data_IF_526701664964
#
_entry.id   IF_526701664964
#
_cell.length_a   1.000
_cell.length_b   1.000
_cell.length_c   1.000
_cell.angle_alpha   90.00
_cell.angle_beta   90.00
_cell.angle_gamma   90.00
#
_symmetry.space_group_name_H-M   'P 1'
#
loop_
_entity.id
_entity.type
_entity.pdbx_description
1 polymer ?
#
# COMPACT_ATOMS: atom_id res chain seq x y z
N UNK A 1 5.63 15.79 -9.12
CA UNK A 1 6.54 17.11 -8.81
C UNK A 1 7.09 18.18 -7.94
N UNK A 2 7.81 18.12 -7.21
CA UNK A 2 7.60 19.03 -5.77
C UNK A 2 8.25 20.65 -6.55
N UNK A 3 7.87 21.60 -5.97
CA UNK A 3 8.07 23.32 -6.09
C UNK A 3 9.20 23.46 -5.33
N UNK A 4 10.00 24.23 -5.30
CA UNK A 4 10.90 24.57 -4.01
C UNK A 4 11.14 26.15 -4.53
N UNK A 5 10.86 26.80 -3.41
CA UNK A 5 10.79 28.22 -3.76
C UNK A 5 12.02 28.74 -2.27
N UNK A 6 12.93 29.43 -2.83
CA UNK A 6 13.92 30.11 -1.61
C UNK A 6 13.81 31.38 -1.25
N UNK A 7 13.19 31.44 -0.36
CA UNK A 7 13.21 32.87 -0.22
C UNK A 7 14.76 34.02 -0.32
N UNK A 8 14.84 35.24 -0.93
CA UNK A 8 15.80 36.09 -0.86
C UNK A 8 16.47 35.71 -2.17
N UNK A 9 16.61 34.46 -2.77
CA UNK A 9 16.77 33.98 -4.85
C UNK A 9 16.39 35.40 -5.33
N UNK A 10 16.37 36.48 -5.01
CA UNK A 10 15.47 37.52 -6.37
C UNK A 10 16.09 37.48 -7.52
N UNK A 11 17.06 36.84 -8.04
CA UNK A 11 17.83 36.77 -8.94
C UNK A 11 17.47 35.76 -9.80
N UNK A 12 16.32 35.90 -10.96
CA UNK A 12 16.03 34.79 -11.48
C UNK A 12 16.57 34.05 -12.26
N UNK A 13 18.08 34.70 -12.62
CA UNK A 13 19.61 33.74 -13.13
C UNK A 13 19.88 32.92 -12.31
N UNK A 14 19.61 32.90 -10.48
CA UNK A 14 20.21 31.84 -9.43
C UNK A 14 20.09 30.62 -9.85
N UNK A 15 19.16 29.76 -10.39
CA UNK A 15 19.17 28.90 -11.43
C UNK A 15 19.32 28.31 -12.59
N UNK A 16 20.78 28.16 -12.55
CA UNK A 16 21.26 28.03 -14.17
C UNK A 16 20.91 26.89 -14.91
N UNK A 17 20.25 26.49 -16.01
CA UNK A 17 19.78 24.99 -16.43
C UNK A 17 21.46 24.40 -16.64
N UNK A 18 21.46 23.45 -16.44
CA UNK A 18 22.99 22.21 -16.39
C UNK A 18 22.37 21.58 -18.22
N UNK A 19 23.72 20.74 -18.13
CA UNK A 19 23.26 19.91 -19.49
C UNK A 19 22.66 18.82 -19.22
N UNK A 20 22.25 18.26 -18.21
CA UNK A 20 21.80 17.01 -18.09
C UNK A 20 20.08 16.53 -18.49
N UNK A 21 19.36 17.51 -17.53
CA UNK A 21 17.77 17.16 -17.59
C UNK A 21 17.43 17.94 -18.89
N UNK A 22 16.86 17.42 -19.72
CA UNK A 22 16.18 17.93 -20.85
C UNK A 22 14.53 18.45 -21.41
N UNK A 23 13.56 17.31 -21.12
CA UNK A 23 12.34 17.15 -20.80
C UNK A 23 11.23 16.67 -19.80
N UNK A 24 10.32 16.64 -19.65
CA UNK A 24 9.33 15.62 -18.92
C UNK A 24 8.13 15.38 -20.09
N UNK A 25 7.80 14.34 -20.19
CA UNK A 25 6.48 14.01 -20.87
C UNK A 25 5.50 13.96 -20.00
N UNK A 26 4.31 14.22 -20.37
CA UNK A 26 3.31 14.86 -19.65
C UNK A 26 2.04 14.36 -20.70
N UNK A 27 0.67 13.35 -20.12
CA UNK A 27 -0.86 13.40 -20.77
C UNK A 27 -1.43 14.56 -20.44
N UNK A 28 -2.69 14.77 -21.33
CA UNK A 28 -3.16 16.09 -20.78
C UNK A 28 -4.45 15.92 -21.59
N UNK A 29 -5.92 15.99 -21.34
CA UNK A 29 -6.86 15.82 -21.27
C UNK A 29 -7.40 15.89 -22.74
N UNK A 30 -6.65 17.00 -23.15
CA UNK A 30 -6.93 17.71 -24.59
C UNK A 30 -5.28 18.50 -25.07
N UNK A 31 -4.78 18.28 -25.58
CA UNK A 31 -3.40 19.09 -26.32
C UNK A 31 -3.31 20.27 -26.92
N UNK A 32 -4.40 20.58 -27.41
CA UNK A 32 -4.77 21.90 -28.09
C UNK A 32 -5.16 22.92 -27.11
N UNK A 33 -5.94 22.49 -26.38
CA UNK A 33 -6.30 23.48 -25.28
C UNK A 33 -5.46 23.74 -23.97
N UNK A 34 -4.81 22.52 -23.91
CA UNK A 34 -3.71 22.88 -22.70
C UNK A 34 -2.16 23.96 -23.83
N UNK A 35 -2.32 23.50 -25.20
CA UNK A 35 -1.08 24.38 -25.63
C UNK A 35 -1.60 26.13 -25.56
N UNK A 36 -2.89 25.94 -26.51
CA UNK A 36 -3.30 27.22 -26.27
C UNK A 36 -3.79 27.94 -25.15
N UNK A 37 -4.29 27.28 -23.86
CA UNK A 37 -3.74 27.96 -22.56
C UNK A 37 -2.28 28.35 -22.41
N UNK A 38 -1.56 27.50 -22.77
CA UNK A 38 -0.06 28.26 -22.35
C UNK A 38 0.48 29.35 -23.18
N UNK A 39 0.12 29.62 -24.51
CA UNK A 39 0.24 30.55 -25.46
C UNK A 39 -0.11 31.78 -25.13
N UNK A 40 -1.41 31.70 -24.07
CA UNK A 40 -2.12 32.68 -23.60
C UNK A 40 -1.40 33.38 -22.30
N UNK A 41 -0.33 32.18 -21.71
CA UNK A 41 0.00 32.95 -20.23
C UNK A 41 1.44 33.39 -20.77
N UNK A 42 2.00 33.35 -22.21
CA UNK A 42 3.06 34.06 -22.73
C UNK A 42 4.18 32.56 -22.80
N UNK A 43 4.16 31.49 -22.52
CA UNK A 43 4.95 30.49 -22.47
C UNK A 43 5.52 29.98 -23.93
N UNK A 44 6.61 29.96 -24.44
CA UNK A 44 7.20 29.47 -25.78
C UNK A 44 7.16 28.19 -25.74
N UNK A 45 7.01 27.55 -27.56
CA UNK A 45 7.04 26.02 -27.22
C UNK A 45 8.50 26.18 -28.37
N UNK A 46 8.98 25.45 -27.76
CA UNK A 46 10.24 24.77 -28.52
C UNK A 46 10.60 23.64 -28.58
N UNK A 47 10.79 23.10 -29.93
CA UNK A 47 10.99 20.99 -30.38
C UNK A 47 9.72 20.62 -29.92
N UNK A 48 9.07 21.58 -29.97
CA UNK A 48 7.60 20.89 -30.03
C UNK A 48 7.34 20.29 -27.83
N UNK A 49 7.79 21.12 -27.29
CA UNK A 49 7.81 21.20 -26.19
C UNK A 49 7.16 22.68 -25.30
N UNK A 50 6.20 23.08 -24.85
CA UNK A 50 5.65 24.07 -23.61
C UNK A 50 7.21 24.41 -23.16
N UNK A 51 7.80 25.46 -22.95
CA UNK A 51 8.76 25.89 -21.85
C UNK A 51 8.54 27.03 -21.16
N UNK A 52 8.38 26.38 -19.49
CA UNK A 52 8.06 27.35 -18.65
C UNK A 52 9.04 28.92 -18.52
N UNK A 53 8.56 29.41 -17.68
CA UNK A 53 9.45 30.79 -17.55
C UNK A 53 11.15 30.75 -16.88
N UNK A 54 10.74 29.10 -15.86
CA UNK A 54 11.95 28.53 -15.84
C UNK A 54 12.78 28.10 -16.55
N UNK A 55 12.47 28.02 -17.75
CA UNK A 55 13.20 26.90 -19.02
C UNK A 55 12.59 25.48 -18.93
N UNK A 56 11.89 24.91 -18.01
CA UNK A 56 11.75 23.54 -18.02
C UNK A 56 10.81 23.10 -19.09
N UNK A 57 11.01 21.97 -19.47
CA UNK A 57 10.29 21.52 -21.13
C UNK A 57 9.10 20.69 -20.58
N UNK A 58 8.28 20.76 -21.08
CA UNK A 58 6.83 19.78 -20.89
C UNK A 58 6.47 19.78 -22.11
N UNK A 59 6.88 18.27 -22.75
CA UNK A 59 6.09 17.61 -23.77
C UNK A 59 4.69 17.09 -23.77
N UNK A 60 3.38 17.65 -24.56
CA UNK A 60 2.08 16.99 -24.06
C UNK A 60 1.53 15.88 -25.13
N UNK A 61 1.20 15.04 -24.35
CA UNK A 61 0.53 13.75 -25.12
C UNK A 61 -1.03 13.98 -24.83
N UNK A 62 -1.85 13.29 -25.54
CA UNK A 62 -3.38 12.85 -25.29
C UNK A 62 -3.32 11.80 -24.12
N UNK A 63 -4.07 12.13 -23.06
CA UNK A 63 -4.55 11.12 -22.18
C UNK A 63 -5.02 10.11 -22.32
N UNK A 64 -4.26 8.22 -22.61
CA UNK A 64 -4.79 7.50 -22.96
C UNK A 64 -6.33 7.04 -21.65
N UNK A 65 -6.89 6.23 -22.48
CA UNK A 65 -8.37 5.90 -21.85
C UNK A 65 -8.21 4.91 -20.53
N UNK A 66 -7.04 4.24 -20.09
CA UNK A 66 -6.94 3.29 -19.51
C UNK A 66 -5.77 3.56 -18.30
N UNK A 67 -5.74 5.17 -18.33
CA UNK A 67 -4.21 5.82 -17.85
C UNK A 67 -5.24 7.22 -16.89
N UNK A 68 -4.34 6.84 -15.42
CA UNK A 68 -4.28 7.99 -14.71
C UNK A 68 -3.22 9.10 -14.15
N UNK A 69 -2.23 8.17 -13.97
CA UNK A 69 -0.91 9.44 -14.31
C UNK A 69 -0.58 9.68 -15.48
N UNK A 70 -0.47 11.39 -15.31
CA UNK A 70 -0.32 12.08 -16.33
C UNK A 70 1.39 11.85 -16.35
N UNK A 71 2.16 11.69 -15.75
CA UNK A 71 3.78 11.83 -15.93
C UNK A 71 3.81 10.72 -16.62
N UNK A 72 4.60 10.51 -17.80
CA UNK A 72 4.93 9.87 -18.69
C UNK A 72 6.58 9.64 -18.30
N UNK A 73 7.31 10.39 -18.20
CA UNK A 73 8.81 10.56 -18.48
C UNK A 73 9.34 11.40 -17.98
N UNK A 74 10.80 11.32 -17.41
CA UNK A 74 11.79 12.43 -17.17
C UNK A 74 12.96 11.99 -18.13
N UNK A 75 13.31 12.91 -19.17
CA UNK A 75 14.21 12.79 -19.74
C UNK A 75 15.88 13.33 -19.59
N UNK A 76 16.48 12.47 -19.46
CA UNK A 76 17.89 13.07 -19.16
C UNK A 76 19.27 11.91 -19.98
N UNK A 77 20.16 13.41 -20.37
CA UNK A 77 21.37 12.77 -20.72
C UNK A 77 22.35 12.00 -19.99
N UNK A 78 22.95 11.22 -20.37
CA UNK A 78 23.69 10.03 -19.95
C UNK A 78 25.15 10.00 -20.79
N UNK A 79 26.45 10.02 -19.68
CA UNK A 79 27.62 10.22 -20.18
C UNK A 79 28.37 8.79 -21.00
N UNK A 80 27.37 7.51 -20.12
CA UNK A 80 27.72 6.37 -20.40
C UNK A 80 26.47 5.47 -20.18
N UNK A 81 25.68 5.52 -21.57
CA UNK A 81 24.22 4.62 -21.29
C UNK A 81 24.03 3.61 -20.77
N UNK A 82 25.02 2.67 -20.80
CA UNK A 82 25.17 1.10 -20.40
C UNK A 82 25.64 1.22 -19.18
N UNK A 83 26.52 2.01 -18.55
CA UNK A 83 26.55 2.27 -16.64
C UNK A 83 25.93 2.83 -16.30
N UNK A 84 24.82 3.78 -16.66
CA UNK A 84 24.05 4.83 -16.26
C UNK A 84 22.94 3.50 -16.35
N UNK A 85 22.21 3.02 -17.60
CA UNK A 85 20.98 1.95 -17.64
C UNK A 85 21.39 0.83 -16.56
N UNK A 86 22.57 0.14 -16.28
CA UNK A 86 23.16 -0.68 -14.86
C UNK A 86 22.83 -0.38 -13.83
N UNK A 87 23.72 1.17 -13.14
CA UNK A 87 23.25 1.63 -12.37
C UNK A 87 22.21 1.39 -12.15
N UNK A 88 20.54 2.20 -12.84
CA UNK A 88 19.53 2.03 -11.95
C UNK A 88 18.99 0.79 -11.88
N UNK A 89 19.78 -0.54 -12.42
CA UNK A 89 19.23 -2.22 -12.76
C UNK A 89 19.55 -2.24 -11.36
N UNK A 90 20.98 -2.36 -11.73
CA UNK A 90 21.49 -3.46 -10.34
C UNK A 90 22.01 -2.55 -9.24
N UNK A 91 21.75 -1.35 -8.80
CA UNK A 91 21.88 -0.55 -7.85
C UNK A 91 20.52 -0.28 -7.06
N UNK A 92 19.71 0.50 -7.89
CA UNK A 92 18.24 0.83 -7.80
C UNK A 92 17.48 -0.41 -7.79
N UNK A 93 17.12 -1.33 -8.81
CA UNK A 93 16.28 -2.55 -8.72
C UNK A 93 15.25 -2.26 -9.86
N UNK A 94 15.36 -1.15 -10.52
CA UNK A 94 14.53 -1.06 -11.66
C UNK A 94 14.52 -1.93 -12.79
N UNK A 95 13.87 -2.10 -13.37
CA UNK A 95 13.26 -2.56 -14.56
C UNK A 95 13.55 -1.94 -16.01
N UNK A 96 13.80 -2.78 -17.16
CA UNK A 96 14.27 -1.83 -18.81
C UNK A 96 12.63 -1.59 -18.79
N UNK A 97 12.20 -0.80 -19.63
CA UNK A 97 11.26 -0.72 -20.31
C UNK A 97 10.94 -0.01 -21.59
N UNK A 98 10.30 -0.55 -22.89
CA UNK A 98 10.46 -0.18 -23.86
C UNK A 98 9.95 1.53 -23.96
N UNK A 99 11.20 2.22 -24.38
CA UNK A 99 10.88 3.77 -24.85
C UNK A 99 9.47 3.59 -26.03
N UNK A 100 8.51 4.28 -25.31
CA UNK A 100 7.52 4.36 -26.98
C UNK A 100 7.63 5.03 -27.76
N UNK A 101 7.15 4.72 -28.82
CA UNK A 101 7.04 5.41 -29.82
C UNK A 101 6.86 6.84 -30.05
N UNK A 102 5.98 7.64 -29.26
CA UNK A 102 5.30 9.16 -29.13
C UNK A 102 6.37 9.76 -28.69
N UNK A 103 7.94 9.06 -27.84
CA UNK A 103 8.90 10.00 -27.13
C UNK A 103 9.82 10.58 -28.59
N UNK A 104 10.33 11.18 -28.58
CA UNK A 104 11.53 11.94 -29.48
C UNK A 104 12.68 11.12 -29.46
N UNK A 105 13.02 10.73 -30.32
CA UNK A 105 14.28 9.62 -30.66
C UNK A 105 15.74 11.17 -29.99
N UNK A 106 16.17 10.95 -29.17
CA UNK A 106 17.45 11.58 -28.99
C UNK A 106 18.71 10.78 -29.01
N UNK A 107 19.84 11.61 -29.27
CA UNK A 107 21.18 10.93 -29.36
C UNK A 107 21.46 9.99 -30.29
N UNK A 108 23.06 9.10 -30.41
CA UNK A 108 23.03 7.94 -31.08
C UNK A 108 22.31 7.03 -30.49
N UNK A 109 21.86 6.66 -29.05
CA UNK A 109 21.36 5.63 -28.27
C UNK A 109 20.04 6.14 -27.04
N UNK A 110 19.69 5.68 -26.62
CA UNK A 110 18.26 5.89 -25.74
C UNK A 110 17.76 4.30 -24.75
N UNK A 111 17.90 4.51 -23.76
CA UNK A 111 17.12 3.32 -22.89
C UNK A 111 15.92 4.00 -22.10
N UNK A 112 15.10 3.45 -21.53
CA UNK A 112 14.02 3.32 -20.46
C UNK A 112 14.35 2.31 -19.19
N UNK A 113 14.21 3.33 -17.96
CA UNK A 113 13.98 2.24 -16.87
C UNK A 113 13.27 2.79 -15.83
N UNK A 114 12.27 2.03 -15.33
CA UNK A 114 11.47 2.02 -14.69
C UNK A 114 11.17 1.06 -13.21
N UNK A 115 10.56 1.27 -12.14
CA UNK A 115 10.15 0.44 -10.66
C UNK A 115 8.51 -0.02 -11.72
N UNK A 116 8.52 -1.31 -12.35
CA UNK A 116 7.42 -2.13 -12.52
C UNK A 116 7.49 -3.35 -11.92
N UNK A 117 6.45 -3.69 -11.10
CA UNK A 117 5.83 -4.65 -10.44
C UNK A 117 4.32 -4.91 -10.54
N UNK A 118 3.84 -6.00 -10.43
CA UNK A 118 2.14 -6.43 -10.37
C UNK A 118 2.08 -6.14 -9.10
N UNK A 119 2.78 -5.76 -8.12
CA UNK A 119 2.51 -5.11 -6.67
C UNK A 119 2.44 -4.18 -5.99
N UNK A 120 3.47 -3.11 -7.15
CA UNK A 120 3.22 -1.73 -7.00
C UNK A 120 1.78 -1.02 -7.49
N UNK A 121 1.92 0.21 -6.95
CA UNK A 121 0.22 0.79 -6.56
C UNK A 121 -0.17 1.25 -8.08
N UNK A 122 0.84 1.79 -9.01
CA UNK A 122 0.92 2.15 -10.49
C UNK A 122 0.89 0.72 -11.11
N UNK A 123 0.51 0.02 -11.06
CA UNK A 123 0.43 -1.88 -11.29
C UNK A 123 0.76 -1.31 -13.07
N UNK A 124 0.12 -0.70 -13.49
CA UNK A 124 -0.04 -0.57 -15.03
C UNK A 124 -0.04 0.90 -15.65
N UNK A 125 0.77 1.99 -14.90
CA UNK A 125 1.11 3.13 -14.98
C UNK A 125 2.51 4.05 -14.69
N UNK A 126 3.68 3.31 -15.11
CA UNK A 126 5.27 3.61 -14.81
C UNK A 126 5.19 5.14 -15.22
N UNK A 127 6.00 6.19 -14.70
CA UNK A 127 6.35 6.78 -15.12
C UNK A 127 8.16 6.46 -15.38
N UNK A 128 8.87 6.46 -16.88
CA UNK A 128 9.86 6.03 -16.74
C UNK A 128 11.27 7.41 -16.76
N UNK A 129 12.67 6.93 -16.44
CA UNK A 129 13.71 7.45 -16.55
C UNK A 129 14.28 6.90 -18.26
N UNK A 130 13.95 8.51 -19.00
CA UNK A 130 14.84 7.91 -20.72
C UNK A 130 15.67 8.55 -20.65
N UNK A 131 16.78 8.01 -20.68
CA UNK A 131 18.18 8.16 -20.87
C UNK A 131 18.97 8.08 -21.72
N UNK A 132 19.52 9.26 -22.69
CA UNK A 132 19.98 8.77 -24.03
C UNK A 132 21.26 9.09 -23.99
N UNK A 133 22.09 8.94 -25.11
CA UNK A 133 23.50 9.79 -24.77
C UNK A 133 23.68 10.27 -26.66
N UNK A 134 24.44 11.43 -26.69
CA UNK A 134 24.56 12.43 -27.63
C UNK A 134 26.26 12.58 -27.68
N UNK A 135 27.25 11.52 -26.92
CA UNK A 135 28.29 12.34 -26.84
C UNK A 135 28.87 13.76 -26.32
N UNK A 136 28.15 14.15 -25.10
CA UNK A 136 27.88 15.16 -24.25
C UNK A 136 27.98 14.10 -22.77
N UNK A 137 28.81 15.02 -21.87
CA UNK A 137 28.96 14.41 -20.81
C UNK A 137 27.72 15.44 -20.06
N UNK A 138 27.09 14.93 -18.82
CA UNK A 138 25.51 15.59 -18.67
C UNK A 138 26.63 16.39 -16.91
N UNK A 139 26.09 17.71 -16.91
CA UNK A 139 26.44 18.51 -16.23
C UNK A 139 25.45 19.31 -15.16
N UNK A 140 24.67 18.36 -14.45
CA UNK A 140 23.65 18.93 -13.16
C UNK A 140 23.81 19.90 -12.94
N UNK A 141 23.27 20.96 -12.63
CA UNK A 141 23.00 21.89 -11.56
C UNK A 141 22.24 21.83 -11.15
N UNK A 142 21.76 23.00 -9.75
CA UNK A 142 20.96 23.06 -8.91
C UNK A 142 19.60 23.09 -9.11
N UNK A 143 19.17 23.69 -10.62
CA UNK A 143 18.38 24.10 -11.51
C UNK A 143 18.03 22.63 -12.05
N UNK A 144 18.12 21.43 -11.95
CA UNK A 144 18.18 20.37 -12.43
C UNK A 144 17.00 19.61 -11.34
N UNK A 145 16.85 20.25 -9.92
CA UNK A 145 16.47 19.45 -8.96
C UNK A 145 17.14 18.01 -8.50
N UNK A 146 15.79 17.40 -8.27
CA UNK A 146 16.48 15.69 -7.54
C UNK A 146 15.39 15.00 -8.00
N UNK A 147 15.78 13.80 -8.30
CA UNK A 147 14.68 13.21 -7.73
C UNK A 147 14.69 12.12 -6.64
N UNK A 148 13.15 12.26 -6.23
CA UNK A 148 12.85 11.59 -4.94
C UNK A 148 12.48 10.08 -5.47
N UNK A 149 12.62 8.99 -5.03
CA UNK A 149 12.66 7.70 -5.11
C UNK A 149 11.98 7.54 -3.24
N UNK A 150 10.40 7.15 -3.38
CA UNK A 150 10.17 5.96 -1.73
C UNK A 150 10.65 4.80 -1.80
N UNK A 151 11.46 4.15 -0.93
CA UNK A 151 11.75 2.84 -0.76
C UNK A 151 11.40 2.06 0.61
N UNK A 152 10.90 1.13 1.07
CA UNK A 152 11.20 0.61 2.37
C UNK A 152 11.95 1.22 3.27
N UNK A 153 12.25 1.30 4.45
CA UNK A 153 13.04 1.67 5.12
C UNK A 153 14.24 0.86 5.52
N UNK A 154 14.06 -0.51 5.22
CA UNK A 154 14.99 -1.61 5.25
C UNK A 154 15.98 -1.56 3.84
N UNK A 155 15.55 -1.05 2.75
CA UNK A 155 15.81 -0.71 1.53
C UNK A 155 16.70 0.15 1.71
N UNK A 156 16.10 1.70 2.12
CA UNK A 156 16.55 2.65 2.38
C UNK A 156 18.24 2.32 3.22
N UNK A 157 18.12 1.90 4.15
CA UNK A 157 19.67 1.14 5.04
C UNK A 157 20.20 -0.04 4.48
N UNK A 158 20.44 -0.45 3.34
CA UNK A 158 20.64 -1.53 2.65
C UNK A 158 21.53 -0.43 1.40
N UNK A 159 20.69 0.46 1.12
CA UNK A 159 20.93 0.86 -0.29
C UNK A 159 22.24 1.96 -0.28
N UNK A 160 21.93 2.74 1.54
CA UNK A 160 22.93 3.83 1.91
C UNK A 160 24.27 2.83 2.18
N UNK A 161 23.99 1.54 2.81
CA UNK A 161 25.32 0.79 3.32
C UNK A 161 25.99 0.44 1.91
N UNK A 162 25.36 0.19 0.89
CA UNK A 162 26.12 -0.02 -0.41
C UNK A 162 26.60 0.98 -1.41
N UNK A 163 26.02 2.15 -0.82
CA UNK A 163 26.67 3.93 -1.52
C UNK A 163 28.05 3.97 -0.26
N UNK A 164 27.98 3.80 0.62
CA UNK A 164 29.29 3.69 1.65
C UNK A 164 30.29 2.73 1.32
N UNK A 165 30.00 1.89 0.49
CA UNK A 165 31.14 0.66 -0.08
C UNK A 165 31.38 0.80 -1.13
N UNK A 166 30.94 1.66 -2.24
CA UNK A 166 30.46 1.56 -3.22
C UNK A 166 30.75 2.81 -4.07
N UNK A 167 30.69 4.08 -3.19
CA UNK A 167 30.22 5.13 -3.96
C UNK A 167 30.10 6.20 -3.17
N UNK A 168 31.58 5.96 -2.33
CA UNK A 168 31.06 7.23 -0.69
C UNK A 168 31.27 8.66 -1.17
N UNK A 169 31.94 9.06 -2.53
CA UNK A 169 32.34 10.65 -2.78
C UNK A 169 30.50 10.86 -3.13
N UNK A 170 30.29 10.39 -3.95
CA UNK A 170 28.87 10.39 -4.16
C UNK A 170 27.83 10.77 -3.12
N UNK A 171 27.33 10.29 -1.59
CA UNK A 171 26.69 10.66 -0.81
C UNK A 171 27.05 12.20 -0.19
N UNK A 172 25.92 12.99 -0.31
CA UNK A 172 26.02 14.47 -0.33
C UNK A 172 25.80 14.98 1.32
N UNK A 173 25.60 14.30 2.50
CA UNK A 173 25.88 14.83 3.49
C UNK A 173 27.04 13.98 4.27
N UNK A 174 27.23 14.41 5.49
CA UNK A 174 28.32 14.54 6.11
C UNK A 174 28.50 13.84 7.25
N UNK A 175 28.99 12.41 7.95
CA UNK A 175 29.58 12.59 9.16
C UNK A 175 28.28 11.58 9.72
N UNK A 176 27.43 11.21 8.87
CA UNK A 176 26.74 9.71 9.65
C UNK A 176 26.95 8.36 9.27
N UNK A 177 26.89 8.01 10.31
CA UNK A 177 27.02 6.16 10.07
C UNK A 177 25.71 5.34 9.09
N UNK A 178 25.03 5.91 8.74
CA UNK A 178 23.11 5.44 8.39
C UNK A 178 22.79 6.68 7.25
N UNK A 179 21.11 6.84 7.04
CA UNK A 179 20.44 7.36 6.42
C UNK A 179 20.60 8.59 7.54
N UNK A 180 19.97 9.54 6.59
CA UNK A 180 19.45 10.72 7.96
C UNK A 180 17.87 10.03 8.90
N UNK A 181 17.96 10.35 9.77
CA UNK A 181 16.94 9.45 10.94
C UNK A 181 16.35 10.90 11.16
N UNK A 182 14.52 11.15 10.87
CA UNK A 182 14.12 12.16 11.26
C UNK A 182 13.07 11.88 12.27
N UNK A 183 12.90 12.21 12.99
CA UNK A 183 11.37 11.53 14.03
C UNK A 183 10.32 12.45 13.70
N UNK A 184 9.54 11.91 12.79
CA UNK A 184 8.17 12.20 12.37
C UNK A 184 6.68 11.96 13.07
N UNK A 185 5.79 12.91 12.68
CA UNK A 185 4.64 12.21 13.68
C UNK A 185 4.07 10.94 13.37
N UNK A 186 4.57 10.70 12.28
CA UNK A 186 4.38 9.59 11.21
C UNK A 186 5.19 8.01 12.11
N UNK A 187 6.37 8.24 12.27
CA UNK A 187 7.21 7.52 12.95
C UNK A 187 8.56 8.35 12.58
N UNK A 188 9.51 7.44 12.38
CA UNK A 188 11.23 7.67 11.79
C UNK A 188 10.77 7.71 10.60
N UNK A 189 11.29 8.78 9.15
CA UNK A 189 11.22 8.77 8.29
C UNK A 189 13.34 8.72 8.07
N UNK A 190 13.55 7.56 7.31
CA UNK A 190 14.83 7.78 6.76
C UNK A 190 14.77 8.75 5.47
N UNK A 191 15.90 9.47 5.85
CA UNK A 191 16.27 9.87 4.21
C UNK A 191 17.78 9.62 4.10
N UNK A 192 18.41 9.65 2.60
CA UNK A 192 19.94 10.05 2.38
C UNK A 192 19.86 10.85 1.15
N UNK A 193 20.69 11.75 0.53
CA UNK A 193 20.98 12.51 -0.49
C UNK A 193 22.40 11.94 -0.96
N UNK A 194 22.11 11.09 -2.50
CA UNK A 194 23.40 10.91 -2.96
C UNK A 194 23.24 11.07 -4.66
N UNK A 195 24.34 11.58 -5.42
CA UNK A 195 24.19 11.98 -6.55
C UNK A 195 24.43 9.77 -7.64
N UNK A 196 23.68 9.76 -8.55
CA UNK A 196 24.15 8.79 -9.30
C UNK A 196 25.71 8.84 -9.62
N UNK A 197 25.56 7.72 -10.89
CA UNK A 197 26.91 8.01 -11.69
C UNK A 197 27.36 9.12 -12.53
N UNK A 198 26.32 9.98 -13.36
CA UNK A 198 26.16 11.20 -13.97
C UNK A 198 26.04 12.49 -13.25
N UNK A 199 26.03 12.39 -11.78
CA UNK A 199 25.92 13.65 -11.02
C UNK A 199 24.59 13.79 -10.44
N UNK A 200 23.33 13.51 -11.09
CA UNK A 200 22.27 13.72 -10.75
C UNK A 200 22.01 13.70 -9.34
N UNK A 201 21.52 14.73 -8.86
CA UNK A 201 20.85 14.26 -7.37
C UNK A 201 19.62 13.25 -7.16
N UNK A 202 19.60 12.47 -6.14
CA UNK A 202 18.73 11.16 -6.14
C UNK A 202 18.61 11.33 -4.26
N UNK A 203 17.23 11.80 -4.24
CA UNK A 203 16.66 11.61 -2.49
C UNK A 203 16.24 10.02 -2.82
N UNK A 204 16.85 9.50 -1.71
CA UNK A 204 16.05 8.00 -1.19
C UNK A 204 15.35 8.89 0.17
N UNK A 205 14.57 7.74 -0.03
CA UNK A 205 13.22 8.45 1.15
C UNK A 205 12.37 6.85 1.84
N UNK A 206 12.54 7.02 2.99
CA UNK A 206 11.65 5.53 3.56
C UNK A 206 10.37 6.08 3.32
N UNK A 207 9.44 5.20 2.57
CA UNK A 207 7.55 5.13 2.32
C UNK A 207 6.95 5.34 3.82
N UNK A 208 7.39 4.97 4.62
CA UNK A 208 6.58 3.99 5.53
C UNK A 208 5.89 5.19 6.11
N UNK A 209 6.50 6.29 6.26
CA UNK A 209 5.51 8.10 6.79
C UNK A 209 4.84 8.32 5.85
N UNK A 210 4.70 7.85 4.55
CA UNK A 210 4.28 8.53 3.95
C UNK A 210 3.07 7.34 3.07
N UNK A 211 2.71 6.47 3.53
CA UNK A 211 1.98 5.19 2.65
C UNK A 211 0.23 5.58 3.37
N UNK A 212 -0.37 5.67 2.10
CA UNK A 212 -1.33 6.25 2.42
C UNK A 212 -2.55 5.87 3.41
N UNK A 213 -2.22 4.68 4.24
CA UNK A 213 -2.45 4.27 5.51
C UNK A 213 -2.35 4.60 6.72
N UNK A 214 -0.78 5.45 6.44
CA UNK A 214 0.01 6.11 7.75
C UNK A 214 -0.36 7.80 7.23
N UNK A 215 -0.55 7.91 6.41
CA UNK A 215 -0.98 9.78 5.70
C UNK A 215 -2.64 9.52 6.09
N UNK A 216 -3.48 8.77 5.61
CA UNK A 216 -4.50 8.93 6.01
C UNK A 216 -5.03 8.55 7.43
N UNK A 217 -3.96 7.65 8.42
CA UNK A 217 -4.43 7.94 9.88
C UNK A 217 -4.46 9.44 10.52
N UNK A 218 -3.45 9.84 9.78
CA UNK A 218 -3.24 11.32 10.36
C UNK A 218 -3.75 12.73 8.90
N UNK A 219 -4.64 12.46 8.08
CA UNK A 219 -4.58 13.48 7.42
C UNK A 219 -6.32 13.03 7.27
N UNK A 220 -6.99 11.78 7.45
CA UNK A 220 -8.33 11.86 8.16
C UNK A 220 -8.66 11.86 9.44
N UNK A 221 -7.43 12.74 9.97
CA UNK A 221 -7.26 13.46 11.42
C UNK A 221 -8.43 14.44 11.03
N UNK A 222 -9.85 14.02 11.62
CA UNK A 222 -10.57 14.93 11.90
C UNK A 222 -10.43 15.69 13.72
N UNK A 223 -9.79 16.93 13.75
CA UNK A 223 -9.57 17.49 14.99
C UNK A 223 -10.76 17.37 15.84
N UNK A 224 -11.81 17.10 15.15
CA UNK A 224 -13.06 16.89 16.55
C UNK A 224 -13.73 15.70 16.30
N UNK A 225 -12.54 14.46 15.69
CA UNK A 225 -13.10 12.85 16.07
C UNK A 225 -12.27 12.52 17.13
N UNK A 226 -11.08 13.64 17.30
CA UNK A 226 -10.20 13.04 18.72
C UNK A 226 -10.96 13.96 20.22
N UNK A 227 -12.23 13.53 20.16
CA UNK A 227 -12.18 13.00 22.22
C UNK A 227 -11.46 11.91 22.46
N UNK A 228 -10.25 12.64 22.63
CA UNK A 228 -9.72 11.35 23.26
C UNK A 228 -10.49 10.47 24.71
N UNK A 229 -11.47 11.18 25.21
CA UNK A 229 -11.98 10.36 25.96
C UNK A 229 -13.35 9.29 25.17
N UNK A 230 -13.59 9.23 24.19
CA UNK A 230 -14.50 8.96 23.05
C UNK A 230 -13.27 7.72 22.55
N UNK A 231 -12.46 7.84 22.47
CA UNK A 231 -11.19 6.76 21.96
C UNK A 231 -10.94 5.81 22.57
N UNK A 232 -10.53 6.47 24.10
CA UNK A 232 -9.97 5.80 25.51
C UNK A 232 -11.38 4.53 26.11
N UNK A 233 -12.58 6.00 26.02
CA UNK A 233 -13.49 5.06 26.18
C UNK A 233 -14.10 3.56 25.01
N UNK A 234 -14.18 4.18 23.74
CA UNK A 234 -13.57 2.85 22.76
C UNK A 234 -12.84 1.47 23.16
N UNK A 235 -11.39 2.07 23.46
CA UNK A 235 -10.54 1.04 23.60
C UNK A 235 -11.48 -0.05 25.13
N UNK A 236 -11.41 0.88 26.21
CA UNK A 236 -11.90 0.05 27.31
C UNK A 236 -13.10 -0.75 26.76
N UNK A 237 -14.18 -0.10 26.47
CA UNK A 237 -15.56 -1.00 25.88
C UNK A 237 -14.92 -2.36 24.61
N UNK A 238 -13.48 -2.01 24.32
CA UNK A 238 -13.60 -3.47 23.46
C UNK A 238 -12.85 -4.63 24.48
N UNK A 239 -11.86 -4.04 25.18
CA UNK A 239 -11.51 -4.54 26.35
C UNK A 239 -12.05 -5.21 27.12
N UNK A 240 -13.00 -4.32 27.43
CA UNK A 240 -14.38 -5.45 28.39
C UNK A 240 -15.16 -6.21 27.35
N UNK A 241 -15.56 -6.15 26.56
CA UNK A 241 -15.95 -6.95 25.51
C UNK A 241 -14.86 -7.97 25.10
N UNK A 242 -13.32 -7.45 25.09
CA UNK A 242 -12.70 -8.77 25.39
C UNK A 242 -12.17 -9.75 26.36
N UNK A 243 -12.65 -9.32 27.83
CA UNK A 243 -12.71 -10.24 28.90
C UNK A 243 -14.24 -11.19 28.68
N UNK A 244 -14.97 -10.23 28.33
CA UNK A 244 -16.42 -11.23 28.10
C UNK A 244 -15.79 -12.03 26.91
N UNK A 245 -15.67 -12.19 26.20
CA UNK A 245 -15.63 -12.75 25.10
C UNK A 245 -14.45 -14.23 25.19
N UNK A 246 -12.91 -13.95 26.00
CA UNK A 246 -12.35 -15.03 26.50
C UNK A 246 -12.81 -15.87 27.84
N UNK A 247 -13.55 -14.90 28.84
CA UNK A 247 -14.23 -15.95 29.78
C UNK A 247 -15.36 -16.96 29.03
N UNK A 248 -16.19 -16.88 28.25
CA UNK A 248 -17.06 -17.31 27.53
C UNK A 248 -16.28 -18.46 26.57
N UNK A 249 -15.23 -18.36 25.99
CA UNK A 249 -14.34 -19.31 25.38
C UNK A 249 -13.91 -20.30 25.97
N UNK A 250 -13.34 -19.57 27.56
CA UNK A 250 -12.56 -20.60 28.34
C UNK A 250 -13.53 -21.41 29.20
N UNK A 251 -14.82 -21.23 29.27
CA UNK A 251 -15.87 -21.61 30.07
C UNK A 251 -16.63 -22.46 29.38
N UNK A 252 -16.65 -22.65 28.16
CA UNK A 252 -17.75 -23.44 26.94
C UNK A 252 -16.84 -23.97 25.87
N UNK A 253 -17.02 -24.94 25.62
CA UNK A 253 -16.64 -25.99 24.53
C UNK A 253 -16.41 -25.61 23.31
N UNK A 254 -17.98 -24.97 23.08
CA UNK A 254 -18.24 -24.46 21.97
C UNK A 254 -19.03 -23.31 21.98
N UNK A 255 -18.31 -22.08 21.13
CA UNK A 255 -19.04 -20.54 21.26
C UNK A 255 -19.39 -20.15 19.98
N UNK A 256 -20.61 -19.91 19.93
CA UNK A 256 -21.15 -19.06 18.52
C UNK A 256 -21.58 -17.36 18.93
N UNK A 257 -20.87 -16.72 18.48
CA UNK A 257 -21.03 -15.00 18.47
C UNK A 257 -22.05 -14.82 17.42
N UNK A 258 -23.23 -14.25 17.82
CA UNK A 258 -24.09 -13.80 16.77
C UNK A 258 -24.81 -12.69 16.97
N UNK A 259 -25.89 -12.94 16.28
CA UNK A 259 -27.31 -11.78 15.83
C UNK A 259 -28.30 -12.50 15.49
N UNK A 260 -29.48 -12.29 16.19
CA UNK A 260 -30.89 -13.02 16.40
C UNK A 260 -31.61 -12.35 14.65
N UNK A 261 -31.06 -11.54 14.23
CA UNK A 261 -31.84 -11.16 13.20
C UNK A 261 -30.97 -11.52 12.10
N UNK A 262 -29.70 -12.17 12.18
CA UNK A 262 -28.68 -12.27 11.15
C UNK A 262 -28.83 -13.55 9.89
N UNK A 263 -29.39 -13.58 8.67
CA UNK A 263 -29.85 -14.89 8.25
C UNK A 263 -28.15 -16.01 8.37
N UNK A 264 -26.99 -15.20 8.21
CA UNK A 264 -25.71 -16.31 7.98
C UNK A 264 -25.54 -16.70 9.64
N UNK A 265 -26.16 -16.25 10.54
CA UNK A 265 -26.28 -16.89 11.92
C UNK A 265 -27.25 -17.21 12.04
N UNK A 266 -28.49 -17.76 11.53
CA UNK A 266 -29.11 -19.06 11.52
C UNK A 266 -28.61 -19.96 10.90
N UNK A 267 -27.83 -19.81 9.31
CA UNK A 267 -27.77 -21.05 9.00
C UNK A 267 -26.84 -21.73 9.69
N UNK A 268 -25.56 -20.89 10.58
CA UNK A 268 -24.65 -21.59 11.90
C UNK A 268 -25.25 -22.53 12.79
N UNK A 269 -26.26 -21.77 13.51
CA UNK A 269 -27.16 -22.50 14.28
C UNK A 269 -27.78 -23.32 13.69
N UNK A 270 -28.26 -23.79 12.93
CA UNK A 270 -29.08 -24.55 12.52
C UNK A 270 -28.11 -25.81 11.59
N UNK A 271 -26.47 -25.50 11.54
CA UNK A 271 -25.61 -26.83 11.44
C UNK A 271 -25.06 -27.16 12.57
N UNK A 272 -25.08 -26.39 13.56
CA UNK A 272 -24.81 -27.23 15.29
C UNK A 272 -26.17 -27.86 15.81
N UNK A 273 -27.47 -27.05 15.60
CA UNK A 273 -28.27 -28.03 16.08
C UNK A 273 -28.58 -29.40 15.31
N UNK A 274 -28.66 -29.29 13.92
CA UNK A 274 -28.47 -30.64 13.29
C UNK A 274 -27.43 -32.34 13.56
N UNK A 275 -26.43 -31.42 14.30
CA UNK A 275 -25.37 -32.78 14.98
C UNK A 275 -25.70 -32.78 16.33
N UNK A 276 -26.79 -31.83 17.24
CA UNK A 276 -26.73 -32.51 18.53
C UNK A 276 -25.87 -31.44 19.52
N UNK A 277 -25.25 -30.71 18.78
CA UNK A 277 -24.12 -29.95 19.56
C UNK A 277 -24.22 -28.49 20.72
N UNK A 278 -23.96 -29.33 22.07
CA UNK A 278 -24.12 -28.40 22.47
C UNK A 278 -23.35 -26.88 22.83
N UNK A 279 -24.05 -26.26 22.19
CA UNK A 279 -23.24 -24.45 21.76
C UNK A 279 -23.72 -23.57 22.69
N UNK A 280 -22.94 -22.53 23.18
CA UNK A 280 -23.30 -21.82 24.09
C UNK A 280 -23.52 -20.73 23.16
N UNK A 281 -24.40 -20.17 22.62
CA UNK A 281 -25.14 -19.08 21.85
C UNK A 281 -24.89 -17.63 22.51
N UNK A 282 -23.91 -16.57 22.18
CA UNK A 282 -23.81 -15.39 22.68
C UNK A 282 -24.15 -14.31 21.47
N UNK A 283 -25.70 -14.04 21.86
CA UNK A 283 -26.33 -12.81 21.00
C UNK A 283 -26.23 -11.44 21.32
N UNK A 284 -25.26 -10.98 20.29
CA UNK A 284 -25.07 -9.69 20.48
C UNK A 284 -26.67 -8.10 20.03
N UNK A 285 -27.13 -8.51 19.35
CA UNK A 285 -28.21 -8.03 19.05
C UNK A 285 -29.41 -9.22 19.05
N UNK A 286 -31.03 -8.46 19.10
CA UNK A 286 -31.98 -8.95 19.36
C UNK A 286 -32.28 -9.32 17.81
N UNK A 287 -33.86 -9.98 17.59
CA UNK A 287 -34.72 -9.66 16.48
C UNK A 287 -35.05 -8.39 15.60
N UNK A 288 -35.16 -7.29 17.07
CA UNK A 288 -35.24 -5.82 16.38
C UNK A 288 -34.03 -5.25 15.74
N UNK A 289 -32.57 -5.87 16.11
CA UNK A 289 -31.63 -5.37 15.58
C UNK A 289 -31.30 -4.30 17.01
N UNK A 290 -31.99 -4.90 17.92
CA UNK A 290 -31.45 -3.39 19.58
C UNK A 290 -30.57 -4.57 19.95
N UNK A 291 -29.69 -3.97 20.64
CA UNK A 291 -28.24 -4.22 21.45
C UNK A 291 -28.85 -5.07 22.89
N UNK A 292 -28.20 -6.51 22.58
CA UNK A 292 -28.56 -7.04 24.13
C UNK A 292 -27.29 -7.03 24.51
N UNK A 293 -25.60 -6.85 24.12
CA UNK A 293 -25.02 -6.64 25.41
C UNK A 293 -24.68 -5.01 25.43
N UNK A 294 -24.16 -4.72 26.33
CA UNK A 294 -23.56 -3.14 26.36
C UNK A 294 -22.63 -2.60 25.17
N UNK A 295 -22.19 -2.82 24.22
CA UNK A 295 -21.86 -2.51 22.49
C UNK A 295 -21.18 -3.60 22.10
N UNK A 296 -22.02 -3.76 21.03
CA UNK A 296 -22.16 -5.04 20.21
C UNK A 296 -20.82 -4.74 19.32
N UNK A 297 -20.46 -3.53 18.99
CA UNK A 297 -19.63 -3.18 17.91
C UNK A 297 -18.73 -3.54 18.55
N UNK A 298 -18.09 -3.15 19.79
CA UNK A 298 -17.01 -3.50 20.55
C UNK A 298 -16.75 -4.99 20.50
N UNK A 299 -17.84 -5.85 20.78
CA UNK A 299 -17.59 -7.41 20.90
C UNK A 299 -17.11 -7.93 19.59
N UNK A 300 -17.88 -7.24 17.94
CA UNK A 300 -17.14 -7.38 17.15
C UNK A 300 -15.81 -7.11 16.50
N UNK A 301 -15.68 -5.89 16.81
CA UNK A 301 -14.30 -5.50 16.66
C UNK A 301 -13.08 -6.51 17.56
N UNK A 302 -13.43 -6.31 18.70
CA UNK A 302 -12.87 -7.77 19.41
C UNK A 302 -12.30 -8.81 18.54
N UNK A 303 -13.15 -9.65 17.62
CA UNK A 303 -13.57 -10.93 17.25
C UNK A 303 -12.78 -11.08 15.89
N UNK A 304 -13.27 -9.55 15.40
CA UNK A 304 -11.76 -9.68 14.50
C UNK A 304 -10.47 -9.84 14.07
N UNK A 305 -10.25 -8.34 15.33
CA UNK A 305 -8.66 -8.54 15.43
C UNK A 305 -8.36 -10.25 16.30
N UNK A 306 -8.94 -10.77 17.31
CA UNK A 306 -8.53 -12.20 17.41
C UNK A 306 -8.81 -13.05 16.28
N UNK A 307 -9.60 -12.88 15.40
CA UNK A 307 -9.89 -13.87 14.42
C UNK A 307 -8.70 -13.63 13.05
N UNK A 308 -8.40 -12.35 13.05
CA UNK A 308 -7.62 -12.06 11.49
C UNK A 308 -8.47 -12.16 10.78
N UNK A 309 -9.99 -11.75 10.65
CA UNK A 309 -11.28 -11.89 9.75
C UNK A 309 -11.95 -10.65 10.11
N UNK A 310 -12.95 -10.34 9.43
CA UNK A 310 -13.83 -9.47 9.41
C UNK A 310 -14.72 -9.22 10.69
N UNK A 311 -14.89 -8.42 10.76
CA UNK A 311 -15.92 -7.65 11.81
C UNK A 311 -17.55 -8.50 11.82
N UNK A 312 -17.88 -8.88 11.10
CA UNK A 312 -19.43 -9.42 10.35
C UNK A 312 -19.21 -11.05 11.45
N UNK A 313 -20.67 -10.89 11.92
CA UNK A 313 -20.98 -12.02 12.66
C UNK A 313 -21.62 -12.96 11.67
N UNK A 314 -21.83 -15.11 12.05
CA UNK A 314 -21.38 -15.24 13.06
C UNK A 314 -19.93 -15.61 12.86
N UNK A 315 -19.17 -15.81 14.40
CA UNK A 315 -17.55 -16.14 14.55
C UNK A 315 -18.07 -17.49 15.21
N UNK A 316 -17.77 -18.54 14.90
CA UNK A 316 -17.72 -19.97 15.78
C UNK A 316 -16.76 -19.84 16.19
N UNK A 317 -16.12 -20.85 17.70
CA UNK A 317 -15.41 -21.25 18.36
C UNK A 317 -15.41 -23.03 18.94
N UNK A 318 -14.31 -23.58 18.54
CA UNK A 318 -14.31 -24.91 19.13
C UNK A 318 -13.30 -24.98 20.04
N UNK A 319 -12.95 -25.50 21.59
CA UNK A 319 -11.86 -25.36 22.47
C UNK A 319 -11.43 -23.61 22.22
N UNK A 320 -12.01 -22.76 22.24
CA UNK A 320 -11.21 -21.33 21.91
C UNK A 320 -10.67 -21.15 20.46
N UNK A 321 -10.54 -22.07 19.42
CA UNK A 321 -9.96 -22.11 18.19
C UNK A 321 -11.13 -21.19 17.48
N UNK A 322 -10.66 -20.48 16.99
CA UNK A 322 -11.54 -19.92 15.78
C UNK A 322 -11.83 -20.73 14.67
N UNK A 323 -13.31 -21.54 14.30
CA UNK A 323 -12.93 -22.33 13.38
C UNK A 323 -14.39 -21.64 11.93
N UNK A 324 -14.08 -20.29 12.05
CA UNK A 324 -14.55 -19.37 10.56
C UNK A 324 -16.31 -18.91 11.02
N UNK A 325 -16.79 -18.36 10.06
CA UNK A 325 -17.92 -17.63 9.66
C UNK A 325 -19.34 -18.52 9.34
N UNK A 326 -20.39 -17.73 8.79
CA UNK A 326 -21.47 -18.66 8.49
C UNK A 326 -21.34 -19.58 7.75
N UNK A 327 -20.85 -19.49 6.53
CA UNK A 327 -20.18 -20.41 5.35
C UNK A 327 -19.83 -21.55 5.75
N UNK A 328 -18.71 -21.00 6.34
CA UNK A 328 -17.49 -21.97 7.02
C UNK A 328 -18.23 -22.76 7.88
N UNK A 329 -18.60 -22.75 8.96
CA UNK A 329 -19.57 -23.46 10.07
C UNK A 329 -20.59 -24.46 8.80
N UNK A 330 -20.86 -24.02 8.34
CA UNK A 330 -22.17 -24.97 7.24
C UNK A 330 -21.12 -25.97 6.30
N UNK A 331 -20.24 -25.42 5.73
CA UNK A 331 -18.95 -26.45 4.89
C UNK A 331 -18.56 -27.06 5.42
N UNK A 332 -18.23 -27.04 7.33
CA UNK A 332 -17.23 -27.89 7.93
C UNK A 332 -18.80 -28.66 8.23
N UNK A 333 -19.89 -28.64 8.28
CA UNK A 333 -21.28 -29.87 9.01
C UNK A 333 -21.43 -30.47 7.69
N UNK A 334 -21.29 -30.23 6.46
CA UNK A 334 -21.75 -30.86 5.10
C UNK A 334 -20.21 -31.93 4.89
N UNK A 335 -19.07 -31.80 5.45
CA UNK A 335 -18.03 -32.37 5.33
C UNK A 335 -17.71 -33.64 6.87
N UNK A 336 -18.92 -33.51 7.24
CA UNK A 336 -19.17 -34.28 9.00
C UNK A 336 -17.69 -33.81 9.63
N UNK A 337 -17.07 -33.17 9.48
CA UNK A 337 -15.53 -32.19 10.58
C UNK A 337 -16.05 -31.43 11.49
N UNK A 338 -17.57 -31.15 11.53
CA UNK A 338 -18.18 -30.16 12.58
C UNK A 338 -18.47 -31.33 13.49
N UNK A 339 -19.35 -32.34 13.26
CA UNK A 339 -19.37 -32.71 14.42
C UNK A 339 -18.38 -33.86 14.86
N UNK A 340 -17.05 -34.47 14.58
CA UNK A 340 -16.54 -34.65 15.02
C UNK A 340 -15.42 -33.35 15.67
N UNK A 341 -14.89 -32.70 15.59
CA UNK A 341 -14.79 -31.51 16.16
C UNK A 341 -15.85 -31.31 17.39
N UNK A 342 -16.98 -31.28 18.05
CA UNK A 342 -18.09 -31.11 18.91
C UNK A 342 -17.92 -32.59 19.50
N UNK A 343 -18.15 -33.50 19.06
CA UNK A 343 -17.45 -34.69 19.89
C UNK A 343 -15.96 -34.53 20.39
N UNK A 344 -14.94 -34.73 19.74
CA UNK A 344 -13.61 -34.14 20.10
C UNK A 344 -13.54 -33.37 21.80
N UNK A 345 -14.62 -32.28 21.57
CA UNK A 345 -14.50 -30.95 22.69
C UNK A 345 -15.96 -31.66 23.33
N UNK A 346 -16.20 -32.53 23.76
CA UNK A 346 -17.05 -32.95 24.44
C UNK A 346 -18.44 -32.56 24.41
N UNK A 347 -18.81 -31.61 23.28
CA UNK A 347 -19.94 -30.73 22.99
C UNK A 347 -20.96 -31.27 22.11
N UNK A 348 -21.04 -32.76 21.38
CA UNK A 348 -21.54 -33.50 20.84
C UNK A 348 -21.86 -34.93 21.26
N UNK A 349 -22.25 -35.77 20.78
CA UNK A 349 -22.18 -37.37 20.99
C UNK A 349 -21.97 -37.88 19.37
N UNK A 350 -21.54 -39.11 18.95
CA UNK A 350 -21.75 -39.95 17.72
C UNK A 350 -22.88 -41.00 18.36
N UNK A 351 -23.76 -40.53 17.25
CA UNK A 351 -24.62 -41.92 17.12
C UNK A 351 -24.09 -43.27 16.76
N UNK A 352 -24.44 -44.01 17.26
CA UNK A 352 -23.79 -45.22 17.13
C UNK A 352 -24.97 -45.54 16.32
N UNK A 353 -24.64 -45.92 14.81
CA UNK A 353 -25.81 -46.59 14.31
C UNK A 353 -26.17 -47.76 14.62
N UNK A 354 -26.91 -47.97 15.45
CA UNK A 354 -27.85 -49.57 15.47
C UNK A 354 -28.69 -49.77 14.18
N UNK A 355 -28.54 -50.89 14.06
CA UNK A 355 -29.44 -51.20 12.95
C UNK A 355 -28.98 -51.14 10.97
N UNK A 356 -27.61 -52.06 10.99
CA UNK A 356 -27.97 -52.76 9.56
C UNK A 356 -27.36 -53.67 9.16
N UNK A 357 -26.87 -54.99 10.79
CA UNK A 357 -26.59 -56.22 10.40
C UNK A 357 -27.39 -57.32 10.95
N UNK A 358 -28.60 -56.77 10.97
CA UNK A 358 -29.50 -58.43 11.70
C UNK A 358 -30.50 -58.91 10.77
N UNK A 359 -30.40 -57.77 9.20
CA UNK A 359 -31.53 -58.28 8.43
C UNK A 359 -30.73 -59.44 7.10
N UNK A 360 -29.13 -60.30 7.59
CA UNK A 360 -29.23 -60.95 6.40
C UNK A 360 -28.80 -62.26 7.06
N UNK A 361 -29.09 -62.85 8.04
CA UNK A 361 -29.50 -64.08 8.89
C UNK A 361 -30.65 -64.80 9.28
N UNK A 362 -32.30 -64.12 8.45
CA UNK A 362 -33.20 -65.17 8.43
C UNK A 362 -34.01 -64.13 7.31
N UNK A 363 -33.95 -64.54 5.76
CA UNK A 363 -34.11 -64.75 4.27
C UNK A 363 -34.19 -66.08 3.92
#
# INVERSE_FOLDING_TARGET
>A
MELTYNYGLDDPSAYKPGTGLTEFGIFVPDVDAAKSAAQKLGYAEEEGCIVGPDKYRFRLFPMPSDRSEHFLYVMCRSGNLAKTVGFYKDVLGMSDVAVPELVPKRGSSMAAVSYTSKTHPHQREPVMLVWYEDGIKPQPTPWEGRHALGLDAEEIKALHARYQKEFPDKIMHQGDAGPISLQEKLGTLFIFIARDIDGYEMCYVSRETMLPAVVEAVTNYDGKALDWTARQSRIEKIAAAGKQVEELLSKHSVVLFSKEWCPFCKKAKNAFDSIEAKVFIKELENIDKKPIVEDPMAFQEYLAAKTNAGKSVPKGFIKGEFIGGGDDIVDLNKRGVLLEKCVAAGAAEKKVAEEAELKFFFN
#
